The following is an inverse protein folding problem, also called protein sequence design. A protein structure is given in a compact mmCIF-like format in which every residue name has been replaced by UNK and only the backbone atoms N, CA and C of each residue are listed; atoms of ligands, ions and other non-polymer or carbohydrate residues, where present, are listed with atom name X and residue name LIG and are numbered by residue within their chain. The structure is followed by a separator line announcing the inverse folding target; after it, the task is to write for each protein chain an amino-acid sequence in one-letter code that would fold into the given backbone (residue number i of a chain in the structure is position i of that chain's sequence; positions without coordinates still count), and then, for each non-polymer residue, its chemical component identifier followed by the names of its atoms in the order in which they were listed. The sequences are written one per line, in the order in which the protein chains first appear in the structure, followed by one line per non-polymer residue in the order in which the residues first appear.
data_IF_542219883568
#
_entry.id   IF_542219883568
#
_cell.length_a   1.000
_cell.length_b   1.000
_cell.length_c   1.000
_cell.angle_alpha   90.00
_cell.angle_beta   90.00
_cell.angle_gamma   90.00
#
_symmetry.space_group_name_H-M   'P 1'
#
loop_
_entity.id
_entity.type
_entity.pdbx_description
1 polymer ?
#
# COMPACT_ATOMS: atom_id res chain seq x y z
N UNK A 1 -5.81 -13.03 -15.55
CA UNK A 1 -4.48 -12.59 -15.93
C UNK A 1 -5.23 -11.77 -17.49
N UNK A 2 -4.55 -10.48 -17.43
CA UNK A 2 -4.46 -9.52 -18.54
C UNK A 2 -3.07 -9.98 -19.69
N UNK A 3 -3.63 -10.69 -20.57
CA UNK A 3 -2.41 -11.27 -21.84
C UNK A 3 -2.15 -9.91 -22.34
N UNK A 4 -0.72 -9.38 -22.52
CA UNK A 4 -0.56 -8.35 -23.64
C UNK A 4 0.57 -8.74 -23.82
N UNK A 5 1.12 -8.07 -25.58
CA UNK A 5 2.19 -8.03 -26.09
C UNK A 5 2.97 -6.68 -26.27
N UNK A 6 4.19 -7.72 -25.77
CA UNK A 6 5.29 -6.28 -25.81
C UNK A 6 6.36 -6.43 -26.99
N UNK A 7 6.25 -4.76 -27.60
CA UNK A 7 7.03 -5.20 -28.82
C UNK A 7 8.06 -3.55 -28.89
N UNK A 8 8.40 -3.58 -29.64
CA UNK A 8 9.24 -2.18 -30.06
C UNK A 8 8.82 -1.10 -31.32
N UNK A 9 8.52 0.21 -31.52
CA UNK A 9 8.13 1.02 -32.22
C UNK A 9 9.49 1.09 -33.21
N UNK A 10 9.55 0.20 -34.83
CA UNK A 10 10.81 0.49 -35.52
C UNK A 10 11.77 1.58 -35.57
N UNK A 11 10.69 3.02 -35.57
CA UNK A 11 11.06 4.47 -36.11
C UNK A 11 11.49 4.69 -34.78
N UNK A 12 11.05 4.60 -33.35
CA UNK A 12 11.98 5.37 -32.40
C UNK A 12 12.63 4.62 -31.54
N UNK A 13 12.34 2.58 -31.11
CA UNK A 13 12.82 2.02 -30.12
C UNK A 13 12.12 2.22 -29.23
N UNK A 14 10.76 3.15 -28.87
CA UNK A 14 10.36 3.17 -27.66
C UNK A 14 9.31 1.74 -27.21
N UNK A 15 9.78 0.84 -26.32
CA UNK A 15 8.74 -0.35 -26.07
C UNK A 15 7.08 0.09 -26.21
N UNK A 16 6.26 -0.64 -26.32
CA UNK A 16 4.80 -0.70 -26.18
C UNK A 16 4.31 -1.72 -25.67
N UNK A 17 3.27 -1.83 -24.73
CA UNK A 17 2.30 -2.67 -24.55
C UNK A 17 1.45 -2.77 -24.20
N UNK A 18 0.58 -3.60 -25.33
CA UNK A 18 -1.14 -3.25 -25.93
C UNK A 18 -1.63 -4.77 -25.39
N UNK A 19 -2.69 -4.55 -25.47
CA UNK A 19 -3.87 -5.92 -25.06
C UNK A 19 -3.57 -6.96 -26.20
N UNK A 20 -3.60 -8.35 -26.42
CA UNK A 20 -2.98 -8.98 -27.19
C UNK A 20 -4.10 -8.81 -27.96
N UNK A 21 -5.21 -8.57 -27.85
CA UNK A 21 -6.79 -9.16 -29.23
C UNK A 21 -6.46 -7.73 -29.93
N UNK A 22 -5.64 -6.64 -29.82
CA UNK A 22 -4.90 -5.74 -30.76
C UNK A 22 -4.07 -5.81 -31.40
N UNK A 23 -3.17 -7.53 -31.42
CA UNK A 23 -2.44 -7.73 -32.18
C UNK A 23 -3.16 -7.87 -33.79
N UNK A 24 -2.34 -7.07 -34.93
CA UNK A 24 -2.77 -7.28 -36.22
C UNK A 24 -3.41 -5.93 -36.10
N UNK A 25 -4.25 -5.10 -35.45
CA UNK A 25 -4.71 -3.98 -36.00
C UNK A 25 -3.40 -2.68 -36.06
N UNK A 26 -4.23 -1.78 -36.83
CA UNK A 26 -3.78 -0.56 -37.29
C UNK A 26 -3.42 0.33 -35.90
N UNK A 27 -2.30 1.25 -35.46
CA UNK A 27 -2.16 2.22 -34.63
C UNK A 27 -1.08 3.56 -34.45
N UNK A 28 -0.62 4.09 -33.81
CA UNK A 28 0.37 4.89 -33.67
C UNK A 28 1.00 4.70 -32.64
N UNK A 29 2.56 5.09 -32.67
CA UNK A 29 3.20 5.23 -31.65
C UNK A 29 3.19 6.18 -30.64
N UNK A 30 2.93 6.41 -29.25
CA UNK A 30 2.40 6.93 -28.11
C UNK A 30 3.84 7.99 -28.25
N UNK A 31 4.90 7.70 -28.60
CA UNK A 31 6.14 8.64 -28.65
C UNK A 31 6.38 9.47 -29.84
N UNK A 32 6.38 8.62 -30.95
CA UNK A 32 6.81 9.51 -32.33
C UNK A 32 5.55 9.83 -33.28
N UNK A 33 4.95 9.35 -32.84
CA UNK A 33 3.47 9.21 -33.39
C UNK A 33 3.22 8.45 -34.84
N UNK A 34 4.66 7.82 -35.59
CA UNK A 34 4.35 7.24 -36.46
C UNK A 34 3.49 5.86 -36.32
N UNK A 35 2.97 5.72 -37.80
CA UNK A 35 2.07 4.57 -37.60
C UNK A 35 2.98 3.00 -38.05
N UNK A 36 1.96 2.21 -37.39
CA UNK A 36 2.56 1.04 -37.27
C UNK A 36 1.44 -0.08 -37.38
N UNK A 37 1.85 -1.47 -37.64
CA UNK A 37 0.92 -2.59 -37.42
C UNK A 37 1.30 -3.52 -35.98
N UNK A 38 0.48 -3.61 -35.28
CA UNK A 38 1.04 -4.29 -33.88
C UNK A 38 1.25 -5.82 -34.28
N UNK A 39 2.74 -6.44 -33.85
CA UNK A 39 2.97 -7.67 -34.61
C UNK A 39 2.07 -8.49 -33.95
N UNK A 40 1.65 -9.52 -35.16
CA UNK A 40 1.04 -11.07 -33.94
C UNK A 40 1.89 -11.97 -33.57
N UNK A 41 2.97 -11.89 -33.81
CA UNK A 41 4.01 -13.07 -33.01
C UNK A 41 4.76 -12.23 -32.30
N UNK A 42 4.15 -10.97 -31.74
CA UNK A 42 4.99 -10.63 -30.59
C UNK A 42 4.87 -11.05 -29.07
N UNK A 43 5.73 -11.32 -27.95
CA UNK A 43 5.80 -11.82 -26.80
C UNK A 43 4.53 -11.86 -26.12
N UNK A 44 3.65 -12.72 -25.76
CA UNK A 44 2.81 -12.55 -24.59
C UNK A 44 3.16 -12.71 -23.48
N UNK A 45 3.09 -11.59 -23.11
CA UNK A 45 3.43 -10.98 -21.59
C UNK A 45 1.86 -11.30 -20.88
N UNK A 46 2.36 -12.31 -19.80
CA UNK A 46 0.93 -12.14 -18.97
C UNK A 46 1.27 -11.67 -17.43
N UNK A 47 0.50 -10.72 -17.33
CA UNK A 47 0.34 -10.06 -16.49
C UNK A 47 -0.29 -10.37 -15.88
N UNK A 48 0.23 -10.98 -14.68
CA UNK A 48 -0.33 -10.96 -13.50
C UNK A 48 -1.33 -9.40 -12.90
N UNK A 49 -2.37 -9.61 -13.01
CA UNK A 49 -3.06 -7.72 -12.35
C UNK A 49 -1.93 -8.00 -11.24
N UNK A 50 -1.37 -6.65 -11.65
CA UNK A 50 -1.17 -5.67 -10.67
C UNK A 50 -2.18 -5.30 -9.95
N UNK A 51 -2.86 -6.24 -8.64
CA UNK A 51 -3.32 -5.38 -7.80
C UNK A 51 -2.56 -4.76 -6.72
N UNK A 52 -2.29 -3.94 -7.38
CA UNK A 52 -1.52 -2.78 -6.88
C UNK A 52 -2.06 -3.29 -5.14
N UNK A 53 -1.70 -3.64 -4.44
CA UNK A 53 -1.34 -3.62 -2.66
C UNK A 53 -1.35 -2.61 -2.33
N UNK A 54 -1.64 -1.45 -2.71
CA UNK A 54 -1.64 -0.40 -1.78
C UNK A 54 -2.56 -0.90 -0.82
N UNK A 55 -1.87 -1.62 -0.16
CA UNK A 55 -2.78 -2.01 2.07
C UNK A 55 -3.28 -0.49 1.84
N UNK A 56 -4.32 -0.15 2.14
CA UNK A 56 -5.07 0.56 2.99
C UNK A 56 -4.53 1.16 4.03
N UNK A 57 -4.61 2.06 5.05
CA UNK A 57 -4.46 2.20 6.25
C UNK A 57 -5.09 1.08 6.91
N UNK A 58 -6.65 1.03 6.84
CA UNK A 58 -6.76 -0.33 7.63
C UNK A 58 -6.31 -1.80 7.31
N UNK A 59 -5.34 -1.78 6.19
CA UNK A 59 -5.24 -3.33 6.07
C UNK A 59 -3.74 -3.42 6.63
N UNK A 60 -3.04 -2.15 6.93
CA UNK A 60 -2.39 -2.22 7.96
C UNK A 60 -2.58 -2.55 9.48
N UNK A 61 -3.57 -1.41 9.68
CA UNK A 61 -3.81 -1.38 11.21
C UNK A 61 -4.41 -2.64 11.50
N UNK A 62 -4.96 -3.96 10.33
CA UNK A 62 -5.65 -4.70 10.86
C UNK A 62 -4.36 -6.11 11.21
N UNK A 63 -3.71 -5.89 10.47
CA UNK A 63 -2.07 -6.97 10.68
C UNK A 63 -1.59 -6.17 11.42
N UNK A 64 -1.54 -4.82 11.67
CA UNK A 64 -0.53 -4.10 13.02
C UNK A 64 -1.37 -4.88 14.66
N UNK A 65 -2.98 -5.07 14.28
CA UNK A 65 -4.11 -5.20 15.69
C UNK A 65 -3.54 -6.54 15.58
N UNK A 66 -3.56 -7.82 14.80
CA UNK A 66 -3.14 -9.15 14.60
C UNK A 66 -2.09 -9.83 15.35
N UNK A 67 -1.00 -8.90 15.21
CA UNK A 67 0.17 -8.95 15.67
C UNK A 67 0.49 -8.12 16.78
N UNK A 68 -0.14 -7.06 17.39
CA UNK A 68 -0.37 -7.00 19.02
C UNK A 68 -1.31 -8.07 19.81
N UNK A 69 -1.93 -8.84 19.36
CA UNK A 69 -2.71 -9.77 19.77
C UNK A 69 -1.71 -11.25 20.03
N UNK A 70 -0.78 -11.50 19.44
CA UNK A 70 0.36 -12.35 18.93
C UNK A 70 1.26 -11.84 19.76
N UNK A 71 1.57 -11.13 20.55
CA UNK A 71 2.71 -10.68 20.94
C UNK A 71 3.91 -9.99 20.10
N UNK A 72 4.06 -9.95 18.88
CA UNK A 72 4.98 -9.88 18.81
C UNK A 72 5.03 -7.70 18.11
N UNK A 73 5.10 -7.01 19.13
CA UNK A 73 4.84 -5.52 19.30
C UNK A 73 5.89 -4.45 18.45
N UNK A 74 7.22 -5.37 18.14
CA UNK A 74 8.05 -4.77 17.15
C UNK A 74 7.34 -4.46 15.67
N UNK A 75 6.69 -5.73 15.35
CA UNK A 75 6.45 -5.85 13.83
C UNK A 75 5.26 -5.28 13.93
N UNK A 76 4.12 -5.29 15.39
CA UNK A 76 2.91 -4.35 14.84
C UNK A 76 3.17 -2.76 14.61
N UNK A 77 3.89 -2.59 15.34
CA UNK A 77 4.39 -0.88 15.61
C UNK A 77 4.98 -0.73 14.11
N UNK A 78 5.49 -1.38 12.93
CA UNK A 78 5.87 -1.22 12.04
C UNK A 78 4.24 -1.20 10.92
N UNK A 79 3.80 -1.79 11.29
CA UNK A 79 2.70 -2.09 10.63
C UNK A 79 1.64 -0.99 10.85
N UNK A 80 1.21 -0.46 12.48
CA UNK A 80 1.10 1.17 12.85
C UNK A 80 1.44 2.11 11.79
N UNK A 81 2.84 1.99 12.03
CA UNK A 81 3.45 3.02 10.76
C UNK A 81 2.81 3.42 9.39
N UNK A 82 3.10 1.90 9.14
CA UNK A 82 2.66 2.37 7.55
C UNK A 82 1.00 2.45 7.24
N UNK A 83 0.20 2.00 8.65
CA UNK A 83 -0.90 2.80 8.45
C UNK A 83 -1.18 4.49 8.30
N UNK A 84 -0.19 4.87 9.72
CA UNK A 84 0.16 6.33 9.88
C UNK A 84 0.51 7.13 8.59
N UNK A 85 1.59 6.49 8.00
CA UNK A 85 2.07 7.28 6.51
C UNK A 85 1.13 7.30 5.62
N UNK A 86 0.05 6.21 5.92
CA UNK A 86 -0.81 6.23 4.77
C UNK A 86 -2.45 6.97 4.76
N UNK A 87 -2.86 7.08 6.26
CA UNK A 87 -3.44 8.19 7.00
C UNK A 87 -3.18 8.56 8.04
N UNK A 88 -2.76 10.08 8.45
CA UNK A 88 -1.94 10.62 9.04
C UNK A 88 -3.21 11.03 10.12
N UNK A 89 -4.45 10.68 10.49
CA UNK A 89 -5.43 11.26 11.32
C UNK A 89 -6.16 9.84 11.84
N UNK A 90 -5.61 8.30 11.28
CA UNK A 90 -5.99 7.66 11.64
C UNK A 90 -5.80 6.72 12.99
N UNK A 91 -6.99 7.51 14.18
CA UNK A 91 -6.72 7.82 15.55
C UNK A 91 -6.58 6.43 16.34
N UNK A 92 -7.02 4.99 15.36
CA UNK A 92 -6.81 3.87 16.26
C UNK A 92 -5.17 3.32 16.12
N UNK A 93 -4.72 3.89 15.33
CA UNK A 93 -3.69 3.42 14.38
C UNK A 93 -2.32 3.59 15.66
N UNK A 94 -2.47 5.01 15.85
CA UNK A 94 -1.70 5.56 16.98
C UNK A 94 -1.72 4.87 18.42
N UNK A 95 -3.27 4.96 18.68
CA UNK A 95 -3.60 3.78 19.98
C UNK A 95 -2.82 2.52 20.29
N UNK A 96 -2.95 1.57 18.94
CA UNK A 96 -2.51 0.50 19.34
C UNK A 96 -1.30 0.48 18.90
N UNK A 97 -0.51 1.47 18.08
CA UNK A 97 0.82 1.50 18.35
C UNK A 97 1.60 2.16 19.81
N UNK A 98 0.73 3.00 20.49
CA UNK A 98 0.71 3.68 22.18
C UNK A 98 0.99 2.26 22.81
N UNK A 99 -0.28 0.91 22.59
CA UNK A 99 -0.19 -0.01 23.61
C UNK A 99 1.21 -1.01 23.26
N UNK A 100 1.15 -0.61 22.10
CA UNK A 100 2.93 -1.87 21.65
C UNK A 100 3.97 -1.46 22.39
N UNK A 101 4.31 0.23 22.20
CA UNK A 101 5.35 0.55 23.35
C UNK A 101 5.13 0.89 24.52
N UNK A 102 4.01 0.49 25.34
CA UNK A 102 3.99 0.09 26.54
C UNK A 102 4.18 -1.52 26.66
N UNK A 103 3.75 -2.62 26.21
CA UNK A 103 4.05 -3.84 26.51
C UNK A 103 5.68 -4.12 25.87
N UNK A 104 6.75 -3.28 25.21
CA UNK A 104 7.68 -2.99 25.13
C UNK A 104 8.54 -2.82 26.25
N UNK A 105 8.08 -1.70 27.11
CA UNK A 105 8.32 -0.87 28.17
C UNK A 105 8.96 0.12 28.21
N UNK A 106 8.30 0.98 26.81
CA UNK A 106 8.90 2.30 26.04
C UNK A 106 7.66 3.20 26.60
N UNK A 107 7.87 3.86 27.96
CA UNK A 107 6.42 4.77 28.14
C UNK A 107 6.58 5.69 27.60
N UNK A 108 7.52 6.77 27.28
CA UNK A 108 7.69 7.67 26.74
C UNK A 108 7.23 7.47 24.95
N UNK A 109 7.33 7.04 24.21
CA UNK A 109 6.66 6.42 22.94
C UNK A 109 5.06 5.91 23.12
N UNK A 110 5.01 5.24 23.99
CA UNK A 110 3.50 4.82 24.71
C UNK A 110 2.81 6.23 24.43
N UNK A 111 3.08 7.27 25.24
CA UNK A 111 2.57 8.35 26.19
C UNK A 111 2.35 9.33 24.79
N UNK A 112 3.29 9.57 24.19
CA UNK A 112 3.64 10.24 22.78
C UNK A 112 1.85 9.49 21.62
N UNK A 113 1.67 8.40 21.81
CA UNK A 113 1.18 8.01 20.77
C UNK A 113 -0.34 7.98 21.14
N UNK A 114 -0.58 7.47 22.26
CA UNK A 114 -1.77 7.55 22.88
C UNK A 114 -2.64 9.09 23.28
N UNK A 115 -1.70 9.86 24.06
CA UNK A 115 -2.07 10.96 23.80
C UNK A 115 -2.47 11.72 22.58
N UNK A 116 -1.70 11.24 21.25
CA UNK A 116 -1.70 12.07 19.59
C UNK A 116 -3.05 11.28 19.54
N UNK A 117 -3.43 9.98 19.73
CA UNK A 117 -4.62 9.11 19.36
C UNK A 117 -5.80 9.41 20.54
N UNK A 118 -5.61 10.21 21.47
CA UNK A 118 -6.91 11.23 22.47
C UNK A 118 -7.10 12.43 21.69
N UNK A 119 -6.50 13.33 20.83
CA UNK A 119 -6.52 14.61 20.56
C UNK A 119 -6.72 14.26 18.96
N UNK A 120 -7.03 13.05 18.49
CA UNK A 120 -7.16 12.51 16.74
C UNK A 120 -8.65 12.29 17.39
N UNK A 121 -9.63 11.80 18.38
CA UNK A 121 -10.65 11.34 19.05
C UNK A 121 -11.07 10.20 19.13
N UNK A 122 -9.81 8.81 19.48
CA UNK A 122 -9.59 7.56 19.71
C UNK A 122 -10.04 7.54 21.52
N UNK A 123 -11.79 6.66 21.02
CA UNK A 123 -12.29 6.57 22.59
C UNK A 123 -11.63 5.98 23.43
N UNK A 124 -10.83 4.67 22.94
CA UNK A 124 -10.17 3.97 23.44
C UNK A 124 -8.97 4.45 24.06
N UNK A 125 -8.34 5.25 23.50
CA UNK A 125 -7.13 6.03 23.90
C UNK A 125 -7.69 7.11 25.14
N UNK A 126 -8.81 7.67 25.09
CA UNK A 126 -9.33 8.88 26.08
C UNK A 126 -9.61 7.92 27.06
N UNK A 127 -10.35 6.63 27.40
CA UNK A 127 -10.59 6.09 28.14
C UNK A 127 -9.22 5.37 29.21
N UNK A 128 -8.72 4.86 28.31
CA UNK A 128 -7.14 4.26 29.19
C UNK A 128 -6.58 5.69 29.46
N UNK A 129 -6.61 6.95 29.12
CA UNK A 129 -5.99 7.78 30.35
C UNK A 129 -6.49 8.19 31.11
N UNK A 130 -7.82 8.02 31.53
CA UNK A 130 -8.67 8.05 32.62
C UNK A 130 -8.66 7.45 33.88
N UNK A 131 -7.94 5.84 33.78
CA UNK A 131 -7.57 4.91 33.89
C UNK A 131 -6.33 5.23 35.08
N UNK A 132 -5.41 5.70 33.88
CA UNK A 132 -4.25 5.48 34.39
C UNK A 132 -3.44 6.90 35.00
N UNK A 133 -4.07 8.42 34.90
CA UNK A 133 -4.16 9.40 35.92
C UNK A 133 -4.73 9.25 37.30
#
# INVERSE_FOLDING_TARGET
MLNKISFKCEHCGHSLFVPAESAGRKGRCPKCREAMIIPKDAQIINQEKNNSKNKSASDWYEKGHSLTLSGEYNKAIECYDKAIEIDNNFAEAYFGKGICYHQIGDKNNADINIKKAKKLGCKDAIEYLKITE
#
